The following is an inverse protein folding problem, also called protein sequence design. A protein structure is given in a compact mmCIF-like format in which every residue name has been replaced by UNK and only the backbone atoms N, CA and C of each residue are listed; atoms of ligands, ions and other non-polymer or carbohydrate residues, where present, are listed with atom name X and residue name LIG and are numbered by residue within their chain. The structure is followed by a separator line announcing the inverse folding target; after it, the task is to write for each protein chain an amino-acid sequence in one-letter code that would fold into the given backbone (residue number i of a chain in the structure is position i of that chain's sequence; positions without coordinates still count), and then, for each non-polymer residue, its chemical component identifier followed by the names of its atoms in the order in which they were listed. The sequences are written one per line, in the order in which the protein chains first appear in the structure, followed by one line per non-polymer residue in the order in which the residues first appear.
data_IF_696889190877
#
_entry.id   IF_696889190877
#
_cell.length_a   1.000
_cell.length_b   1.000
_cell.length_c   1.000
_cell.angle_alpha   90.00
_cell.angle_beta   90.00
_cell.angle_gamma   90.00
#
_symmetry.space_group_name_H-M   'P 1'
#
loop_
_entity.id
_entity.type
_entity.pdbx_description
1 polymer ?
#
# COMPACT_ATOMS: atom_id res chain seq x y z
N UNK A 1 33.14 -1.56 -17.24
CA UNK A 1 33.42 0.03 -17.10
C UNK A 1 34.45 0.45 -17.94
N UNK A 2 35.47 0.39 -17.29
CA UNK A 2 36.66 0.58 -17.96
C UNK A 2 37.07 0.30 -19.54
N UNK A 3 36.42 -1.24 -19.30
CA UNK A 3 36.67 -1.28 -21.39
C UNK A 3 35.37 -0.67 -22.40
N UNK A 4 34.40 0.27 -21.91
CA UNK A 4 33.45 0.67 -22.61
C UNK A 4 34.50 2.24 -23.11
N UNK A 5 34.72 2.68 -21.64
CA UNK A 5 35.62 4.32 -22.11
C UNK A 5 36.96 4.22 -23.02
N UNK A 6 37.08 3.11 -22.91
CA UNK A 6 38.30 2.41 -23.65
C UNK A 6 38.01 2.69 -25.20
N UNK A 7 36.84 1.61 -25.29
CA UNK A 7 36.13 1.42 -26.29
C UNK A 7 35.41 2.70 -27.33
N UNK A 8 34.98 3.92 -26.73
CA UNK A 8 34.76 5.54 -26.75
C UNK A 8 35.87 5.83 -27.57
N UNK A 9 36.62 5.82 -26.60
CA UNK A 9 38.55 6.55 -26.95
C UNK A 9 38.79 6.36 -27.94
N UNK A 10 38.70 4.82 -28.15
CA UNK A 10 39.74 4.50 -29.56
C UNK A 10 38.21 4.73 -30.72
N UNK A 11 36.92 4.21 -30.72
CA UNK A 11 36.34 4.60 -31.65
C UNK A 11 35.90 6.10 -32.08
N UNK A 12 35.38 6.61 -31.11
CA UNK A 12 34.84 8.50 -31.53
C UNK A 12 35.63 8.98 -30.00
N UNK A 13 36.97 9.56 -30.06
CA UNK A 13 36.98 10.42 -29.34
C UNK A 13 36.04 11.89 -29.08
N UNK A 14 35.60 12.32 -30.09
CA UNK A 14 34.90 13.48 -29.58
C UNK A 14 33.35 13.06 -28.86
N UNK A 15 32.64 12.18 -28.94
CA UNK A 15 31.99 11.16 -28.25
C UNK A 15 32.44 10.99 -26.56
N UNK A 16 33.46 10.57 -26.45
CA UNK A 16 34.18 10.06 -25.16
C UNK A 16 34.55 11.70 -24.72
N UNK A 17 35.11 12.58 -25.34
CA UNK A 17 35.40 13.76 -24.78
C UNK A 17 34.35 14.11 -24.34
N UNK A 18 32.66 14.27 -25.08
CA UNK A 18 31.70 15.03 -24.57
C UNK A 18 31.14 14.13 -23.45
N UNK A 19 31.03 13.05 -23.39
CA UNK A 19 30.56 12.30 -22.18
C UNK A 19 31.54 12.88 -21.05
N UNK A 20 32.76 12.57 -20.90
CA UNK A 20 33.73 12.84 -19.32
C UNK A 20 33.23 14.37 -19.25
N UNK A 21 33.05 15.05 -20.05
CA UNK A 21 32.89 16.41 -19.81
C UNK A 21 31.66 16.42 -19.14
N UNK A 22 30.18 16.03 -19.78
CA UNK A 22 29.13 15.86 -19.36
C UNK A 22 29.67 15.26 -17.84
N UNK A 23 29.73 14.37 -17.46
CA UNK A 23 30.06 13.57 -16.23
C UNK A 23 31.19 14.80 -15.15
N UNK A 24 31.65 15.30 -15.34
CA UNK A 24 32.84 16.01 -14.80
C UNK A 24 31.94 17.44 -14.24
N UNK A 25 31.11 18.15 -15.33
CA UNK A 25 30.29 19.35 -14.92
C UNK A 25 28.71 18.88 -14.72
N UNK A 26 28.82 17.72 -14.61
CA UNK A 26 27.15 17.35 -13.68
C UNK A 26 26.83 17.89 -12.30
N UNK A 27 25.54 18.40 -12.01
CA UNK A 27 25.32 19.01 -10.71
C UNK A 27 25.00 17.87 -10.02
N UNK A 28 25.17 17.80 -8.74
CA UNK A 28 24.97 16.80 -7.55
C UNK A 28 23.29 16.92 -7.43
N UNK A 29 22.76 18.10 -7.57
CA UNK A 29 21.51 18.46 -7.46
C UNK A 29 20.76 17.67 -8.58
N UNK A 30 20.65 18.06 -9.44
CA UNK A 30 20.07 16.84 -11.01
C UNK A 30 20.35 15.62 -10.38
N UNK A 31 21.56 15.08 -10.24
CA UNK A 31 21.56 13.53 -9.81
C UNK A 31 20.82 12.81 -8.85
N UNK A 32 20.78 13.80 -7.83
CA UNK A 32 19.86 13.76 -7.00
C UNK A 32 18.43 13.21 -7.04
N UNK A 33 18.30 14.37 -7.81
CA UNK A 33 16.82 14.30 -7.93
C UNK A 33 16.54 13.66 -9.07
N UNK A 34 16.93 13.05 -9.66
CA UNK A 34 16.92 11.89 -10.32
C UNK A 34 16.59 10.43 -9.94
N UNK A 35 18.09 10.26 -8.62
CA UNK A 35 17.78 9.39 -8.13
C UNK A 35 16.71 9.21 -7.16
N UNK A 36 16.29 10.03 -6.62
CA UNK A 36 15.49 10.26 -5.86
C UNK A 36 13.99 10.09 -6.94
N UNK A 37 13.42 10.72 -7.89
CA UNK A 37 12.30 10.28 -9.17
C UNK A 37 12.69 9.01 -9.26
N UNK A 38 13.52 8.38 -9.81
CA UNK A 38 13.45 6.57 -10.10
C UNK A 38 13.35 5.91 -9.14
N UNK A 39 13.79 5.99 -7.27
CA UNK A 39 13.69 5.75 -6.67
C UNK A 39 11.81 5.50 -6.38
N UNK A 40 11.59 6.57 -6.30
CA UNK A 40 9.95 7.46 -6.00
C UNK A 40 9.17 6.19 -7.17
N UNK A 41 9.13 6.57 -8.32
CA UNK A 41 8.86 5.62 -9.34
C UNK A 41 8.98 3.87 -9.11
N UNK A 42 10.09 3.42 -8.81
CA UNK A 42 10.41 2.45 -8.65
C UNK A 42 9.34 1.05 -7.43
N UNK A 43 9.28 2.48 -6.37
CA UNK A 43 8.55 2.08 -5.00
C UNK A 43 7.05 2.16 -5.37
N UNK A 44 6.57 3.26 -5.89
CA UNK A 44 5.08 3.12 -6.89
C UNK A 44 4.74 1.65 -7.76
N UNK A 45 5.78 1.31 -8.62
CA UNK A 45 5.40 0.28 -9.21
C UNK A 45 5.09 -1.36 -8.41
N UNK A 46 5.98 -1.12 -7.00
CA UNK A 46 5.85 -2.11 -5.96
C UNK A 46 4.75 -1.73 -5.38
N UNK A 47 4.06 -0.84 -5.78
CA UNK A 47 2.24 -0.48 -4.87
C UNK A 47 2.88 0.33 -3.11
N UNK A 48 4.01 0.91 -3.23
CA UNK A 48 3.93 1.67 -2.08
C UNK A 48 4.11 3.14 -2.82
N UNK A 49 2.92 3.51 -2.17
CA UNK A 49 2.21 5.09 -2.98
C UNK A 49 3.54 6.27 -2.44
N UNK A 50 3.61 7.65 -2.21
CA UNK A 50 4.04 8.65 -2.12
C UNK A 50 3.24 8.67 -0.57
N UNK A 51 4.27 9.71 0.11
CA UNK A 51 3.64 9.50 1.68
C UNK A 51 2.44 10.32 2.01
N UNK A 52 2.62 11.31 1.33
CA UNK A 52 1.49 12.46 1.27
C UNK A 52 -0.07 11.62 0.91
N UNK A 53 0.26 11.04 0.05
CA UNK A 53 -1.29 9.94 -0.35
C UNK A 53 -1.42 8.80 0.98
N UNK A 54 -0.17 8.09 1.07
CA UNK A 54 -0.33 7.06 2.12
C UNK A 54 -1.05 7.61 3.19
N UNK A 55 -0.67 9.06 3.93
CA UNK A 55 -0.85 10.08 4.74
C UNK A 55 -3.01 10.01 5.35
N UNK A 56 -3.58 9.57 4.46
CA UNK A 56 -5.02 9.82 3.73
C UNK A 56 -5.44 9.11 4.70
N UNK A 57 -5.08 7.94 4.67
CA UNK A 57 -5.78 6.81 5.70
C UNK A 57 -5.95 6.89 7.12
N UNK A 58 -4.76 8.21 7.81
CA UNK A 58 -5.44 8.76 8.93
C UNK A 58 -6.24 9.99 8.50
N UNK A 59 -7.26 10.15 8.00
CA UNK A 59 -7.55 11.53 8.81
C UNK A 59 -8.69 11.45 9.20
N UNK A 60 -8.86 12.39 9.77
CA UNK A 60 -9.63 12.57 10.63
C UNK A 60 -11.33 12.29 10.48
N UNK A 61 -11.99 11.66 11.51
CA UNK A 61 -13.46 11.31 10.96
C UNK A 61 -14.27 11.53 12.41
N UNK A 62 -15.04 12.66 12.01
CA UNK A 62 -15.49 12.73 13.16
C UNK A 62 -16.72 11.54 13.46
N UNK A 63 -17.35 11.64 14.74
CA UNK A 63 -17.79 10.13 15.56
C UNK A 63 -19.04 10.19 14.84
N UNK A 64 -20.24 11.21 14.45
CA UNK A 64 -21.55 10.89 13.80
C UNK A 64 -21.19 10.02 12.59
N UNK A 65 -20.12 10.48 11.37
CA UNK A 65 -19.54 9.94 10.15
C UNK A 65 -19.22 8.82 10.12
N UNK A 66 -18.44 7.87 11.16
CA UNK A 66 -18.04 6.97 11.35
C UNK A 66 -18.44 5.89 11.15
N UNK A 67 -19.56 5.16 11.88
CA UNK A 67 -20.65 4.50 11.50
C UNK A 67 -21.77 4.59 9.62
N UNK A 68 -21.38 5.80 9.43
CA UNK A 68 -22.23 6.06 7.94
C UNK A 68 -21.90 5.17 6.94
N UNK A 69 -22.41 4.43 6.36
CA UNK A 69 -22.27 3.65 4.73
C UNK A 69 -22.66 4.63 3.80
N UNK A 70 -21.67 4.24 2.94
CA UNK A 70 -22.08 4.89 1.41
C UNK A 70 -21.86 3.95 0.08
N UNK A 71 -23.16 3.99 0.02
CA UNK A 71 -24.01 2.76 -0.83
C UNK A 71 -23.38 3.03 -2.41
N UNK A 72 -22.26 3.96 -2.66
CA UNK A 72 -21.67 4.37 -4.36
C UNK A 72 -20.62 3.13 -4.29
N UNK A 73 -20.21 3.05 -3.17
CA UNK A 73 -18.83 2.02 -3.12
C UNK A 73 -18.79 0.81 -3.19
N UNK A 74 -18.65 0.67 -4.35
CA UNK A 74 -18.25 -1.40 -4.55
C UNK A 74 -16.58 -1.88 -4.34
N UNK A 75 -16.23 -1.62 -3.03
CA UNK A 75 -14.33 -2.25 -3.09
C UNK A 75 -14.81 -3.52 -3.76
N UNK A 76 -15.40 -4.43 -3.93
CA UNK A 76 -14.88 -6.10 -4.02
C UNK A 76 -15.11 -6.16 -5.55
N UNK A 77 -15.79 -5.42 -6.77
CA UNK A 77 -16.18 -5.23 -7.57
C UNK A 77 -14.89 -5.80 -8.52
N UNK A 78 -14.64 -6.77 -8.45
CA UNK A 78 -13.29 -7.75 -9.50
C UNK A 78 -13.37 -7.78 -11.16
N UNK A 79 -14.60 -6.94 -11.55
CA UNK A 79 -14.12 -6.47 -12.69
C UNK A 79 -13.56 -5.62 -13.36
N UNK A 80 -12.81 -4.90 -12.45
CA UNK A 80 -11.97 -4.07 -12.79
C UNK A 80 -10.09 -4.56 -12.76
N UNK A 81 -10.10 -5.69 -12.73
CA UNK A 81 -8.77 -5.90 -11.75
C UNK A 81 -8.61 -7.50 -12.85
N UNK A 82 -8.27 -7.44 -14.10
CA UNK A 82 -8.09 -8.59 -15.30
C UNK A 82 -6.65 -8.52 -15.49
N UNK A 83 -6.02 -9.11 -14.00
CA UNK A 83 -4.51 -9.58 -14.20
C UNK A 83 -4.31 -11.14 -13.74
N UNK A 84 -3.67 -12.05 -15.16
CA UNK A 84 -3.51 -13.67 -14.02
C UNK A 84 -2.65 -13.61 -13.61
N UNK A 85 -2.92 -13.71 -12.62
CA UNK A 85 -1.92 -13.70 -11.07
C UNK A 85 -2.42 -15.40 -10.66
N UNK A 86 -1.09 -15.79 -10.40
CA UNK A 86 -1.18 -17.07 -9.68
C UNK A 86 -1.18 -16.65 -8.30
N UNK A 87 -2.13 -17.52 -7.61
CA UNK A 87 -2.63 -17.01 -6.56
C UNK A 87 -1.31 -17.76 -5.32
N UNK A 88 -0.26 -17.35 -4.78
CA UNK A 88 0.31 -18.03 -3.94
C UNK A 88 -1.22 -19.07 -2.40
N UNK A 89 -1.16 -19.92 -2.25
CA UNK A 89 -1.79 -20.81 -1.31
C UNK A 89 -1.92 -20.04 -0.02
N UNK A 90 -3.47 -19.69 -0.04
CA UNK A 90 -3.87 -18.26 1.30
C UNK A 90 -3.33 -18.93 2.87
N UNK A 91 -2.44 -18.47 3.58
CA UNK A 91 -2.03 -19.29 5.10
C UNK A 91 -3.63 -19.11 5.22
N UNK A 92 -3.98 -20.23 6.07
CA UNK A 92 -5.26 -20.52 7.50
C UNK A 92 -5.90 -18.91 7.49
N UNK A 93 -6.72 -18.82 6.98
CA UNK A 93 -7.07 -17.20 7.51
C UNK A 93 -8.09 -17.41 8.63
N UNK A 94 -8.54 -18.17 8.87
CA UNK A 94 -9.25 -19.11 10.03
C UNK A 94 -9.11 -19.24 11.08
N UNK A 95 -7.60 -19.51 11.30
CA UNK A 95 -7.04 -19.51 12.70
C UNK A 95 -6.25 -17.96 12.98
N UNK A 96 -6.97 -16.79 12.67
CA UNK A 96 -5.84 -16.02 12.62
C UNK A 96 -6.69 -14.62 13.71
N UNK A 97 -6.27 -14.32 14.16
CA UNK A 97 -6.77 -13.15 15.85
C UNK A 97 -7.61 -12.17 14.77
N UNK A 98 -7.30 -11.43 14.17
CA UNK A 98 -7.89 -10.26 13.38
C UNK A 98 -9.28 -10.89 12.54
N UNK A 99 -11.02 -9.94 12.74
CA UNK A 99 -11.93 -10.12 12.62
C UNK A 99 -11.99 -10.14 10.84
N UNK A 100 -11.13 -9.21 10.41
CA UNK A 100 -10.81 -9.16 8.79
C UNK A 100 -10.81 -9.96 8.60
N UNK A 101 -10.11 -10.89 8.73
CA UNK A 101 -9.46 -12.48 8.16
C UNK A 101 -10.44 -13.67 8.12
N UNK A 102 -10.96 -13.61 9.29
CA UNK A 102 -12.13 -14.31 9.38
C UNK A 102 -13.40 -13.96 8.18
N UNK A 103 -13.78 -12.63 8.51
CA UNK A 103 -14.54 -12.34 7.96
C UNK A 103 -14.24 -12.26 5.69
N UNK A 104 -13.19 -12.48 5.71
CA UNK A 104 -12.06 -12.73 4.22
C UNK A 104 -12.55 -14.21 3.84
N UNK A 105 -12.09 -14.68 4.87
CA UNK A 105 -12.39 -15.97 4.88
C UNK A 105 -13.66 -16.66 4.47
N UNK A 106 -14.82 -15.92 4.62
CA UNK A 106 -15.89 -16.56 4.41
C UNK A 106 -16.63 -15.49 3.04
N UNK A 107 -15.90 -14.92 2.05
CA UNK A 107 -15.99 -14.70 0.72
C UNK A 107 -15.94 -15.66 -0.04
N UNK A 108 -16.52 -15.49 -1.62
CA UNK A 108 -16.39 -16.06 -2.93
C UNK A 108 -14.73 -16.00 -2.94
N UNK A 109 -14.36 -16.93 -4.21
CA UNK A 109 -13.05 -16.95 -4.29
C UNK A 109 -12.11 -15.22 -4.93
N UNK A 110 -13.29 -14.75 -5.86
CA UNK A 110 -12.71 -13.77 -6.08
C UNK A 110 -12.83 -12.52 -5.43
N UNK A 111 -14.12 -12.56 -4.91
CA UNK A 111 -14.02 -11.11 -4.01
C UNK A 111 -13.04 -11.37 -2.82
N UNK A 112 -12.45 -12.50 -2.18
CA UNK A 112 -11.23 -12.84 -1.62
C UNK A 112 -10.17 -11.98 -2.11
N UNK A 113 -9.80 -12.51 -3.37
CA UNK A 113 -8.80 -11.93 -3.92
C UNK A 113 -8.47 -10.55 -3.98
N UNK A 114 -9.85 -9.76 -4.38
CA UNK A 114 -10.16 -8.37 -4.05
C UNK A 114 -9.56 -7.73 -2.65
N UNK A 115 -9.87 -8.62 -1.55
CA UNK A 115 -9.78 -8.33 -0.25
C UNK A 115 -8.13 -8.41 -0.14
N UNK A 116 -7.84 -9.03 -0.28
CA UNK A 116 -6.04 -9.47 -0.46
C UNK A 116 -5.29 -8.93 -1.01
N UNK A 117 -5.65 -7.89 -2.16
CA UNK A 117 -5.42 -6.62 -3.22
C UNK A 117 -4.84 -5.98 -2.24
N UNK A 118 -6.51 -5.61 -1.69
CA UNK A 118 -6.87 -4.03 -0.97
C UNK A 118 -6.20 -4.15 0.49
N UNK A 119 -5.93 -5.60 1.33
CA UNK A 119 -5.17 -5.54 2.37
C UNK A 119 -3.71 -5.12 1.82
N UNK A 120 -3.50 -5.54 1.13
CA UNK A 120 -1.56 -5.56 0.63
C UNK A 120 -1.52 -3.76 0.33
N UNK A 121 -2.36 -3.72 -0.58
CA UNK A 121 -2.41 -1.81 -0.59
C UNK A 121 -2.28 -1.31 0.69
N UNK A 122 -3.20 -1.25 1.67
CA UNK A 122 -3.65 -0.35 2.69
C UNK A 122 -1.84 -1.11 3.74
N UNK A 123 -1.41 -1.86 3.83
CA UNK A 123 -0.27 -2.71 4.42
C UNK A 123 0.88 -1.72 3.61
N UNK A 124 0.90 -1.63 2.66
CA UNK A 124 1.97 -0.91 1.45
C UNK A 124 1.48 0.92 1.98
N UNK A 125 0.62 1.02 2.51
CA UNK A 125 0.21 2.64 2.19
C UNK A 125 0.66 2.96 4.45
N UNK A 126 0.58 1.77 4.99
CA UNK A 126 0.44 1.97 6.54
C UNK A 126 2.24 1.72 6.17
N UNK A 127 2.93 1.26 5.73
CA UNK A 127 4.22 1.19 5.92
C UNK A 127 4.94 2.37 5.25
N UNK A 128 4.15 2.96 4.51
CA UNK A 128 4.88 4.08 4.01
C UNK A 128 4.67 5.58 4.75
N UNK A 129 3.30 5.76 5.72
CA UNK A 129 2.77 6.63 6.44
C UNK A 129 3.70 6.99 7.88
N UNK A 130 4.16 5.23 8.68
CA UNK A 130 4.55 5.28 9.45
C UNK A 130 6.22 4.98 9.45
N UNK A 131 6.63 5.54 8.00
CA UNK A 131 7.98 5.83 8.14
C UNK A 131 8.94 4.63 7.87
N UNK A 132 8.43 3.12 8.11
CA UNK A 132 8.67 2.00 7.80
C UNK A 132 10.09 1.82 6.93
N UNK A 133 11.38 1.30 7.51
CA UNK A 133 12.51 0.75 6.89
C UNK A 133 11.99 -0.40 5.60
N UNK A 134 11.25 0.17 4.36
CA UNK A 134 10.52 -1.11 3.33
C UNK A 134 12.42 -2.11 3.06
N UNK A 135 13.17 -1.77 3.32
CA UNK A 135 14.40 -3.12 3.29
C UNK A 135 14.57 -3.62 4.20
N UNK A 136 13.57 -3.64 5.52
CA UNK A 136 13.74 -4.79 6.21
C UNK A 136 12.74 -5.78 6.48
N UNK A 137 13.15 -7.08 6.60
CA UNK A 137 12.14 -8.33 6.80
C UNK A 137 11.32 -7.55 7.68
N UNK A 138 11.51 -7.52 9.05
CA UNK A 138 10.46 -7.24 10.01
C UNK A 138 9.15 -5.81 9.71
N UNK A 139 9.53 -5.02 8.84
CA UNK A 139 8.40 -3.51 8.25
C UNK A 139 7.14 -4.52 7.67
N UNK A 140 7.38 -5.64 6.86
CA UNK A 140 6.30 -5.96 6.18
C UNK A 140 4.95 -6.62 7.51
N UNK A 141 5.69 -7.51 8.38
CA UNK A 141 4.55 -7.93 9.03
C UNK A 141 3.95 -7.05 9.47
N UNK A 142 4.71 -6.17 10.33
CA UNK A 142 4.00 -4.40 11.71
C UNK A 142 3.53 -4.22 10.52
N UNK A 143 4.12 -4.01 9.24
CA UNK A 143 2.79 -3.13 9.06
C UNK A 143 1.31 -3.87 8.45
N UNK A 144 1.41 -5.40 8.20
CA UNK A 144 0.36 -5.83 7.73
C UNK A 144 -0.74 -6.01 9.39
N UNK A 145 0.10 -6.16 10.10
CA UNK A 145 -0.55 -6.48 11.90
C UNK A 145 -0.92 -5.26 12.29
N UNK A 146 -1.00 -4.02 11.48
CA UNK A 146 -1.42 -2.64 12.00
C UNK A 146 -2.79 -2.27 11.20
N UNK A 147 -2.46 -2.49 10.05
CA UNK A 147 -3.79 -2.78 9.32
C UNK A 147 -4.48 -3.88 9.32
N UNK A 148 -4.51 -4.54 10.06
CA UNK A 148 -5.38 -5.88 9.91
C UNK A 148 -6.22 -5.66 11.50
N UNK A 149 -5.42 -5.11 12.57
CA UNK A 149 -6.34 -4.51 13.70
C UNK A 149 -6.83 -3.64 13.66
N UNK A 150 -6.78 -2.38 12.72
CA UNK A 150 -7.41 -1.03 12.64
C UNK A 150 -8.51 -1.48 11.50
N UNK A 151 -8.23 -2.14 10.72
CA UNK A 151 -9.12 -2.11 9.96
C UNK A 151 -9.90 -3.18 10.56
N UNK A 152 -9.68 -4.11 11.40
CA UNK A 152 -10.57 -5.43 12.28
C UNK A 152 -11.59 -4.22 12.96
N UNK A 153 -11.16 -3.22 13.71
CA UNK A 153 -11.73 -2.34 14.82
C UNK A 153 -12.54 -1.61 14.14
N UNK A 154 -12.57 -1.07 12.67
CA UNK A 154 -13.23 -0.33 12.26
C UNK A 154 -14.51 -1.06 11.61
N UNK A 155 -14.07 -2.03 10.68
CA UNK A 155 -15.20 -3.12 10.56
C UNK A 155 -16.07 -3.61 11.68
N UNK A 156 -15.68 -4.01 12.94
CA UNK A 156 -16.54 -4.02 13.70
C UNK A 156 -17.30 -2.98 14.24
N UNK A 157 -16.87 -1.97 14.82
CA UNK A 157 -17.95 -0.43 14.76
C UNK A 157 -18.58 -0.52 13.95
N UNK A 158 -18.66 -0.14 12.46
CA UNK A 158 -19.58 -0.23 11.17
C UNK A 158 -20.65 -1.34 11.74
N UNK A 159 -20.05 -2.81 11.53
CA UNK A 159 -21.12 -4.12 11.98
C UNK A 159 -21.81 -3.83 12.66
N UNK A 160 -21.50 -3.30 13.77
CA UNK A 160 -22.28 -3.21 15.20
C UNK A 160 -23.25 -2.13 14.97
N UNK A 161 -23.02 -0.88 14.82
CA UNK A 161 -23.69 0.18 14.26
C UNK A 161 -24.94 0.13 13.51
N UNK A 162 -24.80 -0.81 12.31
CA UNK A 162 -25.62 -0.86 11.00
C UNK A 162 -26.30 -2.34 11.56
N UNK A 163 -25.91 -3.04 12.09
CA UNK A 163 -26.03 -4.65 12.43
C UNK A 163 -26.41 -4.84 11.45
N UNK A 164 -25.33 -5.18 10.65
CA UNK A 164 -24.69 -5.79 9.36
C UNK A 164 -23.87 -7.54 9.76
N UNK A 165 -23.91 -8.23 8.80
CA UNK A 165 -22.61 -9.07 8.24
C UNK A 165 -21.48 -8.35 8.35
N UNK A 166 -20.47 -8.92 9.23
CA UNK A 166 -18.75 -8.25 7.99
C UNK A 166 -18.31 -8.55 7.07
N UNK A 167 -19.39 -9.51 6.62
CA UNK A 167 -19.12 -9.94 5.03
C UNK A 167 -20.00 -8.62 4.34
N UNK A 168 -21.22 -8.41 4.85
CA UNK A 168 -21.92 -7.31 3.81
C UNK A 168 -21.03 -6.03 4.05
N UNK A 169 -20.29 -5.51 5.31
CA UNK A 169 -19.75 -4.28 5.01
C UNK A 169 -18.36 -4.32 4.53
N UNK A 170 -18.11 -5.81 4.36
CA UNK A 170 -16.59 -6.04 3.44
C UNK A 170 -17.16 -5.51 1.85
N UNK A 171 -18.10 -5.34 1.91
CA UNK A 171 -18.90 -5.43 0.34
C UNK A 171 -19.19 -3.72 0.19
N UNK A 172 -19.47 -3.38 1.05
CA UNK A 172 -19.77 -1.78 0.84
C UNK A 172 -18.50 -0.89 1.09
N UNK A 173 -17.69 -1.30 2.42
CA UNK A 173 -16.87 -0.04 2.87
C UNK A 173 -15.46 -0.42 2.61
N UNK A 174 -14.55 0.47 1.81
CA UNK A 174 -13.19 0.25 1.30
C UNK A 174 -12.01 -0.01 2.90
N UNK A 175 -11.17 -0.96 2.60
CA UNK A 175 -10.22 -1.47 3.72
C UNK A 175 -9.75 0.42 4.19
N UNK A 176 -8.96 1.01 3.58
CA UNK A 176 -8.77 2.42 3.68
C UNK A 176 -9.86 3.06 4.85
N UNK A 177 -11.07 3.13 4.47
CA UNK A 177 -12.26 3.86 5.11
C UNK A 177 -12.02 2.42 6.42
N UNK A 178 -12.15 1.19 6.80
CA UNK A 178 -12.18 0.74 8.04
C UNK A 178 -11.43 1.42 8.59
N UNK A 179 -9.83 1.16 8.37
CA UNK A 179 -8.78 1.70 9.16
C UNK A 179 -8.94 2.71 9.19
N UNK A 180 -9.29 3.78 8.66
CA UNK A 180 -9.27 5.25 9.23
C UNK A 180 -10.32 5.09 9.94
N UNK A 181 -11.53 4.28 9.89
CA UNK A 181 -12.47 4.64 11.46
C UNK A 181 -11.82 4.03 12.16
N UNK A 182 -10.92 2.57 12.30
CA UNK A 182 -11.11 2.15 13.41
C UNK A 182 -9.54 3.21 14.09
N UNK A 183 -8.52 3.61 13.57
CA UNK A 183 -7.56 4.36 13.76
C UNK A 183 -8.02 5.83 14.76
N UNK A 184 -9.63 6.67 14.23
CA UNK A 184 -9.92 7.38 14.85
C UNK A 184 -10.71 6.59 16.11
N UNK A 185 -11.16 5.69 16.52
CA UNK A 185 -11.28 4.77 17.80
C UNK A 185 -10.51 5.05 18.84
N UNK A 186 -9.10 4.41 18.37
CA UNK A 186 -7.72 4.53 19.47
C UNK A 186 -7.22 5.69 18.48
N UNK A 187 -7.07 7.09 18.47
CA UNK A 187 -5.94 7.92 17.67
C UNK A 187 -4.55 8.13 18.49
N UNK A 188 -4.34 7.40 19.62
CA UNK A 188 -3.53 7.52 20.70
C UNK A 188 -1.95 6.08 20.05
N UNK A 189 -2.87 4.89 20.21
CA UNK A 189 -2.40 3.46 19.19
C UNK A 189 -2.04 3.89 17.90
N UNK A 190 -2.75 4.49 16.87
CA UNK A 190 -3.22 4.46 15.50
C UNK A 190 -1.64 5.52 14.87
N UNK A 191 -1.37 6.24 15.77
CA UNK A 191 -0.11 7.36 15.32
C UNK A 191 0.69 6.71 14.44
N UNK A 192 1.34 7.39 13.30
CA UNK A 192 2.28 7.10 12.36
C UNK A 192 3.89 7.35 13.31
#
# INVERSE_FOLDING_TARGET
MLAILHTLFSEDYWVYFRFMQGVVWELDSDTTEWALRWRRGRLEDLGFPPRDEAMRIYHFIAPKDRAKLDDSDRPLDVSAWSLPISLPSLPDLRETQHRIFRAVAELADEERLACFYALTALANRVAVADQLALSDAESTPRAIEKAARFASEGLAHIAEANQLSDVEVLRRVTLERLFAVGANLDPASARP
#
